data_IF_984875562090
#
_entry.id   IF_984875562090
#
_cell.length_a   1.000
_cell.length_b   1.000
_cell.length_c   1.000
_cell.angle_alpha   90.00
_cell.angle_beta   90.00
_cell.angle_gamma   90.00
#
_symmetry.space_group_name_H-M   'P 1'
#
loop_
_entity.id
_entity.type
_entity.pdbx_description
1 polymer ?
#
# COMPACT_ATOMS: atom_id res chain seq x y z
N UNK A 1 -14.31 28.40 10.60
CA UNK A 1 -14.80 26.79 11.04
C UNK A 1 -13.14 26.77 11.63
N UNK A 2 -12.86 26.53 13.12
CA UNK A 2 -11.38 26.34 13.16
C UNK A 2 -11.20 24.66 13.25
N UNK A 3 -10.25 24.60 12.34
CA UNK A 3 -9.66 23.40 11.53
C UNK A 3 -9.25 22.57 12.63
N UNK A 4 -9.48 21.89 13.37
CA UNK A 4 -9.01 20.61 14.15
C UNK A 4 -8.50 19.80 13.50
N UNK A 5 -7.01 19.92 14.13
CA UNK A 5 -5.58 19.70 13.44
C UNK A 5 -5.27 18.61 14.55
N UNK A 6 -5.16 17.19 14.08
CA UNK A 6 -4.78 16.05 14.86
C UNK A 6 -5.38 14.76 14.23
N UNK A 7 -4.23 13.74 15.07
CA UNK A 7 -4.65 12.35 14.65
C UNK A 7 -6.30 11.66 15.27
N UNK A 8 -7.22 11.19 14.51
CA UNK A 8 -8.69 11.18 14.79
C UNK A 8 -8.47 9.19 14.60
N UNK A 9 -9.40 8.77 15.42
CA UNK A 9 -10.09 7.17 15.53
C UNK A 9 -11.52 7.34 14.21
N UNK A 10 -11.21 6.49 13.63
CA UNK A 10 -12.35 6.07 12.86
C UNK A 10 -13.28 4.70 14.17
N UNK A 11 -14.43 5.38 14.51
CA UNK A 11 -15.12 4.14 15.58
C UNK A 11 -15.89 3.38 14.38
N UNK A 12 -16.24 3.90 13.76
CA UNK A 12 -17.77 3.11 12.87
C UNK A 12 -17.76 4.07 11.79
N UNK A 13 -18.85 3.21 10.89
CA UNK A 13 -18.86 3.68 9.40
C UNK A 13 -20.37 3.75 9.32
N UNK A 14 -21.01 5.30 9.42
CA UNK A 14 -22.10 5.46 9.48
C UNK A 14 -22.81 4.94 7.51
N UNK A 15 -22.41 5.42 6.82
CA UNK A 15 -22.43 5.37 5.49
C UNK A 15 -21.51 4.40 4.32
N UNK A 16 -21.61 4.62 3.52
CA UNK A 16 -19.90 4.28 2.57
C UNK A 16 -19.21 5.37 2.66
N UNK A 17 -19.77 6.44 3.08
CA UNK A 17 -18.71 7.73 2.88
C UNK A 17 -18.35 8.26 3.62
N UNK A 18 -19.36 8.23 5.19
CA UNK A 18 -19.20 8.96 6.31
C UNK A 18 -18.78 7.76 7.54
N UNK A 19 -18.01 8.60 8.56
CA UNK A 19 -17.84 7.83 9.65
C UNK A 19 -17.91 8.71 10.85
N UNK A 20 -17.46 7.89 11.88
CA UNK A 20 -17.71 8.67 13.08
C UNK A 20 -16.50 8.51 13.43
N UNK A 21 -16.26 9.72 14.09
CA UNK A 21 -14.49 10.05 14.13
C UNK A 21 -14.72 10.75 15.81
N UNK A 22 -13.23 9.81 16.76
CA UNK A 22 -13.09 10.41 17.53
C UNK A 22 -11.75 10.36 18.05
N UNK A 23 -11.58 11.49 19.48
CA UNK A 23 -10.17 11.88 19.78
C UNK A 23 -9.35 10.27 20.23
N UNK A 24 -8.28 10.27 19.71
CA UNK A 24 -7.68 9.10 20.75
C UNK A 24 -7.04 9.03 21.82
N UNK A 25 -7.58 10.16 22.60
CA UNK A 25 -7.40 10.09 24.39
C UNK A 25 -8.96 10.20 24.62
N UNK A 26 -9.44 10.07 24.00
CA UNK A 26 -11.08 9.71 24.71
C UNK A 26 -11.61 8.92 23.84
N UNK A 27 -11.79 7.68 23.14
CA UNK A 27 -12.50 7.06 22.38
C UNK A 27 -13.94 6.47 21.80
N UNK A 28 -14.20 6.62 23.41
CA UNK A 28 -15.41 6.32 23.88
C UNK A 28 -16.53 7.22 23.32
N UNK A 29 -15.94 8.65 23.52
CA UNK A 29 -16.88 9.90 22.84
C UNK A 29 -16.56 9.91 21.33
N UNK A 30 -17.76 10.12 20.40
CA UNK A 30 -17.44 10.34 19.20
C UNK A 30 -17.45 11.88 19.53
N UNK A 31 -16.35 12.73 18.41
CA UNK A 31 -15.92 14.26 18.43
C UNK A 31 -16.62 14.54 16.86
N UNK A 32 -17.00 13.93 16.05
CA UNK A 32 -17.46 14.57 14.69
C UNK A 32 -17.67 13.31 14.16
N UNK A 33 -18.70 13.35 12.88
CA UNK A 33 -18.73 12.69 11.57
C UNK A 33 -18.32 13.26 10.81
N UNK A 34 -17.48 12.51 10.06
CA UNK A 34 -16.83 13.07 9.04
C UNK A 34 -17.06 12.41 7.16
N UNK A 35 -16.42 13.06 6.09
CA UNK A 35 -16.47 12.25 4.81
C UNK A 35 -14.93 11.60 4.96
N UNK A 36 -14.97 10.54 4.17
CA UNK A 36 -13.52 10.15 3.85
C UNK A 36 -12.78 10.99 3.00
N UNK A 37 -13.31 11.55 2.60
CA UNK A 37 -12.79 12.55 1.41
C UNK A 37 -12.24 13.98 2.15
N UNK A 38 -12.45 14.35 3.06
CA UNK A 38 -11.77 15.29 4.17
C UNK A 38 -11.10 14.55 5.16
N UNK A 39 -10.94 13.00 4.83
CA UNK A 39 -10.11 12.48 5.89
C UNK A 39 -8.46 12.75 5.46
N UNK A 40 -7.58 12.59 6.31
CA UNK A 40 -6.26 11.87 5.41
C UNK A 40 -5.88 10.99 6.57
N UNK A 41 -4.90 9.46 5.40
CA UNK A 41 -4.46 8.76 6.78
C UNK A 41 -3.08 9.68 7.59
N UNK A 42 -3.33 8.89 8.59
CA UNK A 42 -2.41 9.06 9.37
C UNK A 42 -0.78 8.21 9.48
N UNK A 43 0.16 9.42 9.43
CA UNK A 43 1.11 8.61 9.33
C UNK A 43 2.21 9.43 10.37
N UNK A 44 2.96 8.41 10.93
CA UNK A 44 3.49 8.74 12.25
C UNK A 44 5.01 9.89 11.63
N UNK A 45 5.37 10.67 12.20
CA UNK A 45 6.31 11.28 11.33
C UNK A 45 7.71 10.64 11.90
N UNK A 46 8.44 10.58 11.17
CA UNK A 46 9.58 9.58 10.76
C UNK A 46 9.43 8.51 10.59
N UNK A 47 8.20 7.32 10.42
CA UNK A 47 7.92 6.52 9.22
C UNK A 47 7.82 6.63 7.70
N UNK A 48 8.94 6.75 7.60
CA UNK A 48 9.18 6.59 5.77
C UNK A 48 8.99 5.48 5.55
N UNK A 49 7.74 5.36 4.87
CA UNK A 49 7.18 3.99 4.09
C UNK A 49 8.18 3.90 2.84
N UNK A 50 8.94 4.67 2.50
CA UNK A 50 9.84 4.62 0.91
C UNK A 50 11.38 4.05 1.81
N UNK A 51 11.29 4.00 2.67
CA UNK A 51 13.05 3.18 3.22
C UNK A 51 12.58 1.76 3.22
N UNK A 52 11.53 1.28 2.45
CA UNK A 52 11.78 -0.44 2.71
C UNK A 52 12.96 -0.90 1.63
N UNK A 53 13.77 -1.84 2.15
CA UNK A 53 14.61 -2.27 0.57
C UNK A 53 13.79 -2.53 -0.41
N UNK A 54 14.05 -1.35 -1.50
CA UNK A 54 13.76 -1.59 -2.91
C UNK A 54 14.79 -2.54 -3.33
N UNK A 55 13.91 -3.63 -3.72
CA UNK A 55 14.64 -5.07 -4.37
C UNK A 55 15.10 -4.23 -5.59
N UNK A 56 16.39 -5.00 -5.89
CA UNK A 56 17.37 -4.36 -7.04
C UNK A 56 16.12 -4.56 -8.79
N UNK A 57 15.34 -4.44 -9.41
CA UNK A 57 14.41 -4.12 -10.58
C UNK A 57 15.50 -4.99 -11.57
N UNK A 58 14.90 -6.35 -11.37
CA UNK A 58 15.41 -7.59 -12.09
C UNK A 58 15.66 -7.11 -13.33
N UNK A 59 16.84 -6.53 -14.31
CA UNK A 59 17.06 -6.12 -14.94
C UNK A 59 16.33 -6.98 -16.13
N UNK A 60 15.06 -6.53 -16.56
CA UNK A 60 14.94 -6.96 -17.85
C UNK A 60 15.10 -6.37 -19.23
N UNK A 61 16.42 -6.38 -19.48
CA UNK A 61 16.98 -5.93 -20.74
C UNK A 61 17.34 -7.58 -21.33
N UNK A 62 17.60 -6.88 -22.96
CA UNK A 62 17.91 -8.29 -23.86
C UNK A 62 18.84 -9.11 -23.34
N UNK A 63 18.55 -10.85 -23.35
CA UNK A 63 19.05 -11.94 -23.14
C UNK A 63 20.47 -11.59 -23.46
N UNK A 64 21.44 -11.99 -22.73
CA UNK A 64 23.21 -11.74 -22.87
C UNK A 64 23.37 -12.68 -23.92
N UNK A 65 23.86 -12.28 -25.37
CA UNK A 65 24.09 -13.00 -26.29
C UNK A 65 25.66 -14.08 -25.87
N UNK A 66 25.17 -14.99 -25.10
CA UNK A 66 25.54 -16.35 -24.86
C UNK A 66 27.11 -16.42 -25.93
N UNK A 67 28.39 -16.88 -25.66
CA UNK A 67 29.67 -17.26 -26.60
C UNK A 67 28.97 -18.68 -27.17
N UNK A 68 29.20 -18.35 -28.80
CA UNK A 68 29.29 -19.57 -29.16
C UNK A 68 29.86 -21.07 -29.15
N UNK A 69 28.43 -21.87 -28.67
CA UNK A 69 28.88 -22.90 -28.01
C UNK A 69 27.81 -23.31 -26.69
N UNK A 70 27.39 -21.85 -26.32
CA UNK A 70 26.73 -22.05 -24.71
C UNK A 70 25.09 -21.98 -25.49
N UNK A 71 24.26 -23.37 -26.47
CA UNK A 71 23.54 -23.74 -26.39
C UNK A 71 22.22 -23.14 -24.85
N UNK A 72 21.42 -22.27 -25.00
CA UNK A 72 20.13 -22.87 -24.30
C UNK A 72 19.09 -23.65 -24.42
N UNK A 73 19.41 -24.86 -23.24
CA UNK A 73 19.02 -25.92 -22.91
C UNK A 73 17.28 -25.50 -23.24
N UNK A 74 16.47 -25.82 -24.30
CA UNK A 74 15.37 -25.49 -24.49
C UNK A 74 14.49 -26.41 -23.68
N UNK A 75 14.48 -26.60 -22.60
CA UNK A 75 13.21 -27.37 -21.83
C UNK A 75 12.25 -27.48 -22.66
N UNK A 76 11.66 -28.31 -23.68
CA UNK A 76 10.63 -28.90 -23.84
C UNK A 76 9.63 -28.88 -23.39
N UNK A 77 8.60 -28.02 -22.90
CA UNK A 77 7.36 -27.80 -21.73
C UNK A 77 6.81 -29.22 -22.40
N UNK A 78 6.99 -30.12 -22.04
CA UNK A 78 5.90 -31.63 -22.26
C UNK A 78 4.36 -31.10 -21.98
N UNK A 79 3.76 -30.16 -22.71
CA UNK A 79 2.25 -29.83 -22.43
C UNK A 79 1.54 -31.34 -22.85
N UNK A 80 0.53 -31.72 -21.74
CA UNK A 80 0.01 -32.95 -21.30
C UNK A 80 -0.86 -33.03 -22.96
N UNK A 81 -0.47 -34.67 -22.73
CA UNK A 81 -1.08 -35.73 -23.95
C UNK A 81 -3.01 -35.83 -23.34
N UNK A 82 -3.59 -35.51 -24.13
CA UNK A 82 -4.82 -36.09 -24.16
C UNK A 82 -4.76 -37.41 -23.88
#
# INVERSE_FOLDING_TARGET
MSKREGPYLILTFRSLVIYEIANPGNPDQVLETSLISALMDYHEPGVDRDNGPVDPLRKTGRPKKLPPGSEPRRQRNQRGSL
#
